data_IF_990812529339
#
_entry.id   IF_990812529339
#
_cell.length_a   1.000
_cell.length_b   1.000
_cell.length_c   1.000
_cell.angle_alpha   90.00
_cell.angle_beta   90.00
_cell.angle_gamma   90.00
#
_symmetry.space_group_name_H-M   'P 1'
#
loop_
_entity.id
_entity.type
_entity.pdbx_description
1 polymer ?
#
# COMPACT_ATOMS: atom_id res chain seq x y z
N UNK A 1 20.50 -25.74 -1.60
CA UNK A 1 20.12 -25.52 -0.14
C UNK A 1 20.15 -24.61 0.54
N UNK A 2 19.90 -23.13 -0.17
CA UNK A 2 19.92 -22.13 0.38
C UNK A 2 19.07 -21.28 0.86
N UNK A 3 18.18 -21.46 1.86
CA UNK A 3 17.31 -20.63 2.78
C UNK A 3 17.88 -19.15 2.44
N UNK A 4 17.91 -19.07 1.54
CA UNK A 4 18.02 -17.05 1.26
C UNK A 4 16.93 -16.37 2.11
N UNK A 5 16.92 -15.80 3.15
CA UNK A 5 16.08 -15.23 3.83
C UNK A 5 15.30 -13.53 3.78
N UNK A 6 14.40 -14.35 2.37
CA UNK A 6 13.61 -13.23 2.08
C UNK A 6 12.54 -13.46 3.25
N UNK A 7 12.44 -11.92 4.09
CA UNK A 7 11.17 -11.90 5.05
C UNK A 7 9.86 -12.28 4.43
N UNK A 8 9.77 -13.28 4.93
CA UNK A 8 8.14 -14.04 3.76
C UNK A 8 7.06 -13.23 4.12
N UNK A 9 6.30 -12.37 3.61
CA UNK A 9 5.26 -11.54 3.18
C UNK A 9 3.98 -12.68 4.58
N UNK A 10 3.60 -12.07 4.98
CA UNK A 10 2.12 -12.60 6.00
C UNK A 10 1.67 -12.77 5.11
N UNK A 11 0.53 -14.61 5.34
CA UNK A 11 -0.37 -14.96 4.72
C UNK A 11 -1.19 -14.04 4.47
N UNK A 12 -2.09 -13.46 5.12
CA UNK A 12 -2.87 -12.43 4.87
C UNK A 12 -2.62 -11.47 3.50
N UNK A 13 -1.53 -11.21 3.83
CA UNK A 13 -0.62 -9.90 2.60
C UNK A 13 -1.10 -10.78 1.32
N UNK A 14 -0.49 -11.64 1.42
CA UNK A 14 -0.61 -12.20 0.16
C UNK A 14 -1.81 -12.41 -0.56
N UNK A 15 -2.52 -13.23 0.33
CA UNK A 15 -3.99 -13.48 0.18
C UNK A 15 -4.40 -12.12 -0.67
N UNK A 16 -4.91 -11.40 0.00
CA UNK A 16 -5.34 -9.71 -0.04
C UNK A 16 -4.23 -9.37 -1.41
N UNK A 17 -3.06 -9.57 -2.01
CA UNK A 17 -2.82 -9.16 -3.19
C UNK A 17 -2.79 -9.92 -4.65
N UNK A 18 -3.05 -11.49 -4.09
CA UNK A 18 -3.60 -12.32 -5.38
C UNK A 18 -4.99 -12.17 -5.36
N UNK A 19 -5.89 -11.72 -4.66
CA UNK A 19 -7.17 -11.57 -4.73
C UNK A 19 -7.50 -10.48 -5.23
N UNK A 20 -6.57 -9.33 -5.39
CA UNK A 20 -6.66 -7.76 -5.85
C UNK A 20 -6.60 -7.54 -6.98
N UNK A 21 -4.88 -8.70 -7.74
CA UNK A 21 -4.45 -9.22 -8.47
C UNK A 21 -4.95 -9.80 -9.77
N UNK A 22 -5.90 -10.67 -9.69
CA UNK A 22 -6.42 -11.98 -10.35
C UNK A 22 -8.26 -12.05 -10.20
N UNK A 23 -8.73 -11.79 -8.97
CA UNK A 23 -10.20 -11.80 -8.48
C UNK A 23 -10.70 -10.85 -8.27
N UNK A 24 -10.47 -9.50 -8.80
CA UNK A 24 -10.42 -8.13 -8.43
C UNK A 24 -11.86 -8.14 -9.23
N UNK A 25 -12.74 -7.51 -8.57
CA UNK A 25 -14.40 -6.94 -9.18
C UNK A 25 -15.33 -8.43 -9.39
N UNK A 26 -15.29 -9.35 -8.70
CA UNK A 26 -15.64 -10.89 -8.69
C UNK A 26 -16.61 -11.04 -7.58
N UNK A 27 -17.86 -11.00 -7.76
CA UNK A 27 -18.58 -11.69 -6.66
C UNK A 27 -18.93 -13.26 -6.12
N UNK A 28 -18.60 -14.39 -7.47
CA UNK A 28 -17.98 -15.37 -6.97
C UNK A 28 -16.62 -15.73 -6.30
N UNK A 29 -16.82 -17.08 -5.26
CA UNK A 29 -16.04 -16.81 -3.97
C UNK A 29 -15.01 -18.47 -4.48
N UNK A 30 -13.78 -18.00 -4.18
CA UNK A 30 -12.91 -19.05 -4.46
C UNK A 30 -13.05 -20.32 -3.14
N UNK A 31 -12.75 -21.65 -3.79
CA UNK A 31 -12.76 -23.04 -2.78
C UNK A 31 -11.93 -22.68 -1.97
N UNK A 32 -11.44 -22.46 -0.48
CA UNK A 32 -10.69 -22.33 0.16
C UNK A 32 -9.14 -23.60 -0.32
N UNK A 33 -9.82 -24.87 -0.82
CA UNK A 33 -9.21 -25.44 -0.89
C UNK A 33 -7.39 -25.11 -2.42
N UNK A 34 -8.20 -24.06 -3.80
CA UNK A 34 -7.80 -23.26 -4.25
C UNK A 34 -6.83 -22.32 -3.41
N UNK A 35 -7.38 -21.61 -3.01
CA UNK A 35 -6.74 -20.22 -2.24
C UNK A 35 -5.45 -21.20 -1.50
N UNK A 36 -5.42 -22.28 -0.75
CA UNK A 36 -4.48 -23.54 0.09
C UNK A 36 -3.69 -23.29 -1.14
N UNK A 37 -3.50 -23.79 -2.17
CA UNK A 37 -2.78 -24.11 -3.40
C UNK A 37 -2.18 -23.02 -4.03
N UNK A 38 -2.99 -21.57 -3.85
CA UNK A 38 -2.15 -20.53 -4.04
C UNK A 38 -0.98 -19.98 -3.69
N UNK A 39 -1.84 -20.08 -1.79
CA UNK A 39 -0.89 -19.39 -1.37
C UNK A 39 0.44 -20.76 -0.71
N UNK A 40 0.22 -22.12 -0.96
CA UNK A 40 1.30 -23.08 -1.54
C UNK A 40 2.65 -22.78 -2.30
N UNK A 41 2.16 -21.73 -3.12
CA UNK A 41 3.55 -21.33 -4.24
C UNK A 41 4.12 -20.76 -3.69
N UNK A 42 3.96 -19.41 -2.17
CA UNK A 42 4.44 -19.29 -1.69
C UNK A 42 5.55 -20.02 -0.32
N UNK A 43 5.33 -21.62 -0.44
CA UNK A 43 5.27 -22.15 0.34
C UNK A 43 4.67 -22.69 1.92
N UNK A 44 3.51 -21.52 1.75
CA UNK A 44 2.39 -21.46 2.62
C UNK A 44 1.59 -22.63 3.17
N UNK A 45 2.29 -23.34 4.07
CA UNK A 45 1.07 -24.56 4.99
C UNK A 45 0.44 -24.23 5.15
N UNK A 46 -0.62 -25.70 4.52
CA UNK A 46 -2.60 -25.54 4.32
C UNK A 46 -2.90 -25.15 5.85
N UNK A 47 -2.10 -25.13 7.13
CA UNK A 47 -3.28 -24.94 7.91
C UNK A 47 -2.83 -23.00 8.08
N UNK A 48 -1.83 -22.61 7.82
CA UNK A 48 -1.52 -21.38 7.89
C UNK A 48 -2.21 -20.25 7.36
N UNK A 49 -2.47 -20.78 5.64
CA UNK A 49 -3.24 -20.85 4.57
C UNK A 49 -4.79 -20.56 5.15
N UNK A 50 -5.18 -21.96 5.75
CA UNK A 50 -6.98 -21.23 6.44
C UNK A 50 -7.20 -21.06 7.47
N UNK A 51 -5.36 -20.46 8.02
CA UNK A 51 -6.20 -20.09 9.38
C UNK A 51 -6.03 -18.36 9.19
N UNK A 52 -4.64 -17.59 8.02
CA UNK A 52 -5.21 -16.55 7.56
C UNK A 52 -6.77 -16.23 6.68
N UNK A 53 -7.02 -17.09 5.90
CA UNK A 53 -8.41 -16.96 5.79
C UNK A 53 -9.51 -16.97 6.87
N UNK A 54 -9.51 -17.52 7.67
CA UNK A 54 -10.17 -16.89 8.79
C UNK A 54 -10.34 -16.01 9.23
N UNK A 55 -9.03 -15.21 9.79
CA UNK A 55 -8.42 -14.00 10.32
C UNK A 55 -9.09 -12.64 9.85
N UNK A 56 -9.15 -12.66 7.87
CA UNK A 56 -8.95 -12.34 7.07
C UNK A 56 -10.77 -11.69 7.41
N UNK A 57 -11.72 -13.25 7.16
CA UNK A 57 -13.16 -13.16 7.41
C UNK A 57 -13.17 -12.65 8.41
N UNK A 58 -12.74 -12.67 9.63
CA UNK A 58 -13.14 -12.35 11.04
C UNK A 58 -12.90 -11.04 11.10
N UNK A 59 -12.32 -10.16 10.22
CA UNK A 59 -11.81 -8.33 9.83
C UNK A 59 -13.00 -8.20 8.82
N UNK A 60 -14.03 -8.77 8.12
CA UNK A 60 -14.96 -8.61 6.82
C UNK A 60 -13.89 -7.96 5.91
N UNK A 61 -12.72 -8.73 5.53
CA UNK A 61 -11.88 -8.66 4.60
C UNK A 61 -12.24 -9.13 3.76
N UNK A 62 -12.66 -10.73 4.36
CA UNK A 62 -13.27 -11.69 2.76
C UNK A 62 -14.45 -11.82 3.22
N UNK A 63 -15.91 -12.40 2.35
CA UNK A 63 -16.65 -13.14 2.61
C UNK A 63 -16.62 -14.43 2.80
N UNK A 64 -17.78 -15.14 3.03
CA UNK A 64 -17.42 -16.57 3.93
C UNK A 64 -18.77 -17.20 2.90
N UNK A 65 -18.78 -18.17 1.83
CA UNK A 65 -19.75 -18.84 1.57
C UNK A 65 -19.53 -20.23 1.85
N UNK A 66 -20.49 -21.28 2.47
CA UNK A 66 -20.59 -22.40 2.49
C UNK A 66 -21.81 -23.41 1.43
N UNK A 67 -21.24 -24.27 0.61
CA UNK A 67 -22.46 -25.12 -0.12
C UNK A 67 -21.61 -26.32 0.38
N UNK A 68 -22.35 -27.63 0.79
CA UNK A 68 -22.14 -28.46 1.53
C UNK A 68 -21.16 -28.57 2.20
N UNK A 69 -20.50 -29.59 1.61
CA UNK A 69 -18.98 -29.61 2.14
C UNK A 69 -18.02 -28.80 2.02
N UNK A 70 -17.97 -27.60 1.55
CA UNK A 70 -17.00 -26.98 0.71
C UNK A 70 -17.43 -25.70 1.38
N UNK A 71 -16.18 -24.87 2.20
CA UNK A 71 -16.35 -23.34 2.21
C UNK A 71 -15.31 -22.77 1.18
N UNK A 72 -16.06 -21.53 0.74
CA UNK A 72 -15.63 -20.86 -0.08
C UNK A 72 -15.28 -19.36 -0.08
N UNK A 73 -14.41 -18.52 -0.25
CA UNK A 73 -14.01 -16.90 0.20
C UNK A 73 -14.38 -16.37 -0.98
N UNK A 74 -14.79 -15.13 -0.82
CA UNK A 74 -14.86 -14.24 -2.00
C UNK A 74 -14.54 -13.00 -1.39
N UNK A 75 -14.29 -11.73 -2.30
CA UNK A 75 -13.80 -10.12 -1.91
C UNK A 75 -15.31 -9.62 -1.18
N UNK A 76 -15.21 -9.09 -0.26
CA UNK A 76 -16.57 -7.96 0.34
C UNK A 76 -17.10 -7.38 -0.75
N UNK A 77 -18.18 -7.31 -1.22
CA UNK A 77 -18.94 -6.28 -2.07
C UNK A 77 -18.24 -4.81 -2.28
N UNK A 78 -17.62 -4.38 -3.28
CA UNK A 78 -17.19 -2.48 -3.19
C UNK A 78 -17.90 -2.43 -4.46
N UNK A 79 -17.63 -0.78 -4.18
CA UNK A 79 -17.88 -0.33 -5.35
C UNK A 79 -16.35 -0.49 -6.69
N UNK A 80 -16.47 -0.89 -7.89
CA UNK A 80 -15.57 -0.55 -8.63
C UNK A 80 -14.49 0.11 -8.19
N UNK A 81 -15.00 1.57 -8.36
CA UNK A 81 -14.19 2.93 -8.01
C UNK A 81 -13.21 2.64 -7.44
N UNK A 82 -13.46 2.44 -5.83
CA UNK A 82 -12.80 2.11 -4.65
C UNK A 82 -11.43 1.36 -4.99
N UNK A 83 -12.25 0.34 -5.17
CA UNK A 83 -10.63 -0.71 -6.26
C UNK A 83 -9.69 0.17 -6.80
N UNK A 84 -10.67 0.82 -8.08
CA UNK A 84 -9.48 1.43 -9.15
C UNK A 84 -8.58 2.37 -8.34
N UNK A 85 -9.52 3.43 -7.80
CA UNK A 85 -8.28 4.76 -7.28
C UNK A 85 -7.43 3.92 -6.63
N UNK A 86 -7.60 2.97 -5.42
CA UNK A 86 -6.21 2.13 -5.06
C UNK A 86 -5.45 2.04 -5.16
N UNK A 87 -5.51 1.25 -6.65
CA UNK A 87 -4.85 0.39 -7.49
C UNK A 87 -4.35 1.88 -7.82
N UNK A 88 -4.28 2.58 -8.73
CA UNK A 88 -4.10 3.41 -9.35
C UNK A 88 -3.04 4.47 -8.98
N UNK A 89 -3.37 4.54 -7.61
CA UNK A 89 -2.63 5.48 -6.73
C UNK A 89 -1.12 4.25 -6.10
N UNK A 90 -1.73 3.51 -6.14
CA UNK A 90 -0.25 2.35 -5.52
C UNK A 90 0.17 2.59 -7.05
N UNK A 91 -0.09 2.00 -8.45
CA UNK A 91 0.64 2.07 -9.83
C UNK A 91 1.54 3.85 -10.39
N UNK A 92 0.65 4.90 -9.70
CA UNK A 92 1.19 6.32 -10.05
C UNK A 92 2.12 6.52 -9.19
N UNK A 93 2.35 6.16 -7.93
CA UNK A 93 2.77 6.91 -7.01
C UNK A 93 4.26 6.81 -7.32
N UNK A 94 5.07 7.61 -7.08
CA UNK A 94 6.21 7.75 -7.37
C UNK A 94 7.09 8.72 -9.27
N UNK A 95 6.00 8.33 -10.20
CA UNK A 95 5.48 8.53 -11.24
C UNK A 95 6.52 10.35 -11.64
N UNK A 96 6.52 10.92 -10.59
CA UNK A 96 6.49 12.68 -10.68
C UNK A 96 6.87 12.84 -9.44
N UNK A 97 7.48 13.08 -8.66
CA UNK A 97 7.56 14.83 -7.42
C UNK A 97 6.67 15.59 -7.69
N UNK A 98 5.51 15.71 -6.73
CA UNK A 98 4.84 16.79 -6.96
C UNK A 98 5.63 18.37 -6.64
N UNK A 99 4.83 19.12 -7.20
CA UNK A 99 5.17 20.72 -7.40
C UNK A 99 5.20 21.39 -5.74
N UNK A 100 6.07 21.85 -5.20
CA UNK A 100 6.58 22.41 -3.99
C UNK A 100 5.81 24.21 -4.65
N UNK A 101 5.86 24.81 -3.73
CA UNK A 101 5.16 26.13 -3.19
C UNK A 101 6.30 27.51 -2.79
N UNK A 102 7.50 26.71 -2.24
CA UNK A 102 8.41 26.98 -1.61
C UNK A 102 7.46 26.92 0.09
N UNK A 103 6.46 26.81 0.76
CA UNK A 103 5.89 27.02 1.76
C UNK A 103 5.76 25.65 2.13
N UNK A 104 6.03 25.60 3.81
CA UNK A 104 5.79 24.28 4.79
C UNK A 104 4.56 24.77 5.37
N UNK A 105 3.27 23.64 5.51
CA UNK A 105 2.30 23.18 6.51
C UNK A 105 2.73 23.23 7.76
N UNK A 106 3.11 23.98 8.94
CA UNK A 106 3.25 24.06 9.98
C UNK A 106 1.97 23.73 11.12
N UNK A 107 1.79 22.74 12.30
CA UNK A 107 1.19 22.70 13.26
C UNK A 107 1.62 22.71 14.17
N UNK A 108 1.91 23.85 15.24
CA UNK A 108 2.32 24.06 16.16
C UNK A 108 0.97 23.60 16.99
N UNK A 109 1.00 22.61 18.34
CA UNK A 109 0.39 22.61 19.83
C UNK A 109 0.66 22.57 20.84
N UNK A 110 0.03 22.99 21.80
CA UNK A 110 0.39 22.11 23.36
C UNK A 110 -0.89 21.33 24.09
N UNK A 111 -0.84 19.63 24.03
CA UNK A 111 -1.77 19.54 24.58
C UNK A 111 -1.41 19.25 26.02
N UNK A 112 -2.41 19.11 26.92
CA UNK A 112 -1.67 19.04 28.57
C UNK A 112 -1.62 17.37 28.77
N UNK A 113 -0.55 17.18 29.60
CA UNK A 113 -0.35 15.69 29.97
C UNK A 113 -1.78 14.56 30.62
N UNK A 114 -2.54 15.71 30.60
CA UNK A 114 -3.76 15.00 31.45
C UNK A 114 -4.88 14.83 30.13
N UNK A 115 -4.40 15.48 28.90
CA UNK A 115 -5.34 14.87 27.77
C UNK A 115 -4.56 13.97 26.50
N UNK A 116 -3.61 12.74 27.41
CA UNK A 116 -3.06 11.74 26.44
C UNK A 116 -3.41 11.36 25.07
N UNK A 117 -5.10 11.03 25.40
CA UNK A 117 -5.47 10.58 24.44
C UNK A 117 -5.79 11.44 23.21
N UNK A 118 -6.11 12.40 23.35
CA UNK A 118 -6.37 13.66 22.09
C UNK A 118 -5.01 13.63 22.01
N UNK A 119 -3.91 14.09 22.25
CA UNK A 119 -2.46 14.21 21.90
C UNK A 119 -2.32 13.21 20.40
N UNK A 120 -2.45 11.70 21.38
CA UNK A 120 -2.02 10.58 20.49
C UNK A 120 -2.82 10.66 19.36
N UNK A 121 -4.43 10.27 19.39
CA UNK A 121 -5.06 10.75 18.23
C UNK A 121 -5.18 12.18 17.45
N UNK A 122 -4.48 13.16 18.07
CA UNK A 122 -4.53 14.50 16.76
C UNK A 122 -2.72 14.09 16.32
N UNK A 123 -1.71 13.12 17.02
CA UNK A 123 -0.28 12.70 16.16
C UNK A 123 -1.00 11.92 15.33
N UNK A 124 -1.55 10.60 15.39
CA UNK A 124 -1.91 10.02 14.46
C UNK A 124 -2.67 9.91 13.44
N UNK A 125 -3.57 11.23 13.32
CA UNK A 125 -4.36 11.85 12.57
C UNK A 125 -3.83 12.93 11.52
N UNK A 126 -2.40 13.32 12.21
CA UNK A 126 -1.48 14.53 11.42
C UNK A 126 -0.66 13.61 10.78
N UNK A 127 -0.56 12.16 11.01
CA UNK A 127 0.47 11.09 10.22
C UNK A 127 -0.44 11.11 8.69
N UNK A 128 -1.48 10.79 9.23
CA UNK A 128 -2.65 10.09 8.11
C UNK A 128 -2.64 10.98 6.75
N UNK A 129 -2.95 12.73 7.09
CA UNK A 129 -3.13 13.40 6.60
C UNK A 129 -1.32 14.26 5.93
N UNK A 130 -0.66 13.44 5.83
CA UNK A 130 0.58 13.51 5.63
C UNK A 130 2.02 14.15 6.15
N UNK A 131 1.24 15.18 7.68
CA UNK A 131 2.57 15.72 7.99
C UNK A 131 3.36 15.00 8.90
N UNK A 132 4.47 15.18 9.11
CA UNK A 132 5.81 14.88 9.88
C UNK A 132 5.66 15.34 11.10
N UNK A 133 6.63 14.64 12.20
CA UNK A 133 6.82 15.33 13.33
C UNK A 133 7.94 15.89 13.78
N UNK A 134 8.54 16.94 13.24
CA UNK A 134 9.89 17.85 13.75
C UNK A 134 10.07 17.81 15.00
N UNK A 135 9.39 18.10 15.96
CA UNK A 135 9.45 18.11 17.33
C UNK A 135 7.99 17.67 18.32
N UNK A 136 7.86 17.99 19.26
CA UNK A 136 6.92 16.82 19.85
C UNK A 136 5.53 17.65 19.64
N UNK A 137 5.58 18.92 19.78
CA UNK A 137 4.22 19.79 19.59
C UNK A 137 4.24 20.67 18.17
N UNK A 138 5.84 19.79 17.17
CA UNK A 138 5.69 20.65 16.04
C UNK A 138 5.76 19.90 14.48
N UNK A 139 5.14 19.89 13.76
CA UNK A 139 4.72 19.28 12.50
C UNK A 139 4.83 20.23 11.34
N UNK A 140 5.13 19.39 10.25
CA UNK A 140 5.70 19.98 9.11
C UNK A 140 4.99 19.28 7.52
N UNK A 141 4.69 19.87 6.58
CA UNK A 141 4.60 19.10 5.53
C UNK A 141 5.16 20.23 4.55
N UNK A 142 5.39 19.31 3.44
CA UNK A 142 5.56 20.45 2.29
C UNK A 142 4.63 21.27 1.58
N UNK A 143 3.24 20.13 1.75
CA UNK A 143 1.92 20.31 1.09
C UNK A 143 1.16 21.33 1.56
N UNK A 144 0.32 21.82 0.76
CA UNK A 144 -0.55 22.97 1.72
C UNK A 144 -1.67 22.35 2.37
N UNK A 145 -1.86 21.82 3.50
CA UNK A 145 -2.64 21.10 4.59
C UNK A 145 -3.19 22.03 5.46
N UNK A 146 -2.98 23.88 5.26
CA UNK A 146 -3.56 24.63 6.19
C UNK A 146 -5.45 24.26 6.42
N UNK A 147 -5.93 23.95 5.52
CA UNK A 147 -7.31 23.91 5.74
C UNK A 147 -7.63 23.02 6.76
N UNK A 148 -7.11 21.30 5.49
CA UNK A 148 -7.24 20.16 6.61
C UNK A 148 -6.32 19.77 8.21
N UNK A 149 -5.74 20.42 8.06
CA UNK A 149 -5.13 20.56 9.76
C UNK A 149 -5.84 21.58 10.49
N UNK A 150 -6.41 22.71 10.33
CA UNK A 150 -6.95 23.54 11.17
C UNK A 150 -8.56 22.65 11.60
N UNK A 151 -8.83 22.13 10.24
CA UNK A 151 -10.18 21.43 10.72
C UNK A 151 -9.95 20.18 11.58
N UNK A 152 -9.12 19.32 11.42
CA UNK A 152 -8.52 18.46 11.97
C UNK A 152 -8.22 18.90 13.64
N UNK A 153 -7.76 19.85 13.84
CA UNK A 153 -7.35 20.35 15.10
C UNK A 153 -9.00 21.32 16.24
N UNK A 154 -9.69 21.25 15.08
CA UNK A 154 -10.59 22.11 15.58
C UNK A 154 -11.94 20.94 15.94
N UNK A 155 -11.88 20.00 15.53
CA UNK A 155 -12.73 18.30 15.44
C UNK A 155 -12.13 17.71 16.75
N UNK A 156 -10.97 17.87 17.34
CA UNK A 156 -10.32 17.03 18.11
C UNK A 156 -10.57 18.25 19.56
N UNK A 157 -11.12 19.63 19.62
CA UNK A 157 -10.89 20.78 20.12
C UNK A 157 -9.55 20.93 21.19
N UNK A 158 -8.40 20.81 20.11
CA UNK A 158 -7.37 21.44 20.73
C UNK A 158 -7.36 22.68 21.23
N UNK A 159 -7.50 23.01 21.99
CA UNK A 159 -7.67 24.49 22.28
C UNK A 159 -6.38 25.19 22.30
N UNK A 160 -4.90 24.51 22.49
CA UNK A 160 -3.78 25.62 21.69
C UNK A 160 -3.37 24.78 20.53
N UNK A 161 -3.42 25.14 19.62
CA UNK A 161 -3.14 24.90 18.61
C UNK A 161 -3.02 26.28 17.73
N UNK A 162 -2.09 26.30 16.30
CA UNK A 162 -1.88 27.18 15.56
C UNK A 162 -1.19 26.18 14.58
N UNK A 163 -2.04 27.16 13.14
CA UNK A 163 -1.69 26.40 11.92
C UNK A 163 -1.18 27.73 11.26
N UNK A 164 -0.35 27.26 10.13
CA UNK A 164 1.06 28.30 9.38
C UNK A 164 1.37 28.00 8.47
N UNK A 165 1.56 28.67 7.56
CA UNK A 165 2.44 28.75 6.41
C UNK A 165 3.36 29.51 6.73
N UNK A 166 4.67 28.60 6.97
CA UNK A 166 5.70 29.34 6.56
C UNK A 166 7.05 28.74 5.53
N UNK A 167 8.09 30.33 5.30
CA UNK A 167 9.38 29.88 4.61
C UNK A 167 10.47 29.42 5.76
N UNK A 168 11.60 28.44 5.57
CA UNK A 168 12.62 27.80 6.16
C UNK A 168 13.48 29.48 6.13
N UNK A 169 14.06 30.03 7.63
CA UNK A 169 15.02 30.99 7.15
C UNK A 169 16.58 30.42 6.70
N UNK A 170 17.20 30.76 5.60
CA UNK A 170 18.09 30.08 5.36
C UNK A 170 19.36 30.62 6.56
N UNK A 171 20.41 29.52 6.58
CA UNK A 171 21.64 29.51 7.50
C UNK A 171 21.84 28.64 8.51
N UNK A 172 20.80 27.59 8.78
CA UNK A 172 20.42 27.03 10.12
C UNK A 172 21.22 25.66 9.75
N UNK A 173 21.42 24.98 10.70
CA UNK A 173 22.56 23.72 11.04
C UNK A 173 22.29 22.85 9.71
N UNK A 174 23.30 22.00 9.09
CA UNK A 174 22.80 21.03 8.12
C UNK A 174 22.26 19.68 8.54
N UNK A 175 21.91 19.65 9.50
CA UNK A 175 20.80 18.10 9.84
C UNK A 175 19.53 19.05 10.23
N UNK A 176 19.12 20.25 10.34
CA UNK A 176 18.22 20.78 10.81
C UNK A 176 17.17 21.12 10.36
N UNK A 177 15.94 21.79 10.24
CA UNK A 177 15.05 22.71 9.26
C UNK A 177 13.73 21.40 9.39
N UNK A 178 12.87 21.76 8.69
CA UNK A 178 11.31 21.12 8.41
C UNK A 178 11.93 19.88 7.67
N UNK A 179 12.62 19.79 6.70
CA UNK A 179 13.23 18.20 5.86
C UNK A 179 13.50 17.11 7.22
N UNK A 180 14.21 17.69 8.28
CA UNK A 180 14.80 16.97 9.05
C UNK A 180 13.56 15.68 9.98
N UNK A 181 12.62 16.24 9.26
CA UNK A 181 11.60 15.40 10.29
C UNK A 181 10.95 14.22 9.30
N UNK A 182 11.73 13.68 7.77
CA UNK A 182 11.23 12.58 7.47
C UNK A 182 13.00 11.86 7.14
N UNK A 183 12.88 10.32 7.65
CA UNK A 183 13.61 9.43 7.20
C UNK A 183 14.19 9.31 5.69
N UNK A 184 14.88 10.42 5.35
CA UNK A 184 15.35 10.07 3.47
C UNK A 184 16.16 9.23 4.24
N UNK A 185 17.46 8.83 5.24
CA UNK A 185 18.28 7.97 4.49
C UNK A 185 17.77 6.51 4.59
N UNK A 186 16.63 6.30 5.48
CA UNK A 186 16.03 4.94 5.65
C UNK A 186 15.11 5.18 4.48
N UNK A 187 14.42 6.06 3.80
CA UNK A 187 13.53 5.30 2.74
C UNK A 187 14.35 4.90 1.53
N UNK A 188 15.92 6.20 1.49
CA UNK A 188 17.14 5.50 0.16
C UNK A 188 17.64 4.37 0.27
N UNK A 189 17.44 3.92 1.43
CA UNK A 189 17.72 2.41 1.53
C UNK A 189 17.20 1.56 1.18
N UNK A 190 15.78 1.67 1.50
CA UNK A 190 14.24 0.83 1.32
C UNK A 190 14.47 0.79 -0.65
N UNK A 191 14.11 1.68 -1.33
CA UNK A 191 14.27 2.02 -2.47
C UNK A 191 15.89 1.38 -3.25
N UNK A 192 17.50 1.78 -2.82
CA UNK A 192 18.33 0.88 -3.00
C UNK A 192 18.06 -0.80 -2.93
N UNK A 193 17.60 -1.16 -1.93
CA UNK A 193 17.23 -2.82 -1.34
C UNK A 193 16.19 -3.42 -2.54
N UNK A 194 14.84 -2.14 -2.96
CA UNK A 194 14.20 -3.08 -4.10
C UNK A 194 14.75 -3.07 -5.00
N UNK A 195 15.33 -1.73 -6.29
CA UNK A 195 16.23 -1.75 -7.22
C UNK A 195 17.19 -3.20 -7.43
N UNK A 196 17.81 -3.21 -6.57
CA UNK A 196 18.73 -4.37 -5.94
C UNK A 196 18.23 -5.77 -6.24
N UNK A 197 17.23 -5.64 -5.86
CA UNK A 197 16.20 -7.08 -5.53
C UNK A 197 15.57 -7.69 -7.48
N UNK A 198 14.84 -6.22 -7.90
CA UNK A 198 14.41 -6.72 -8.50
C UNK A 198 14.94 -6.31 -10.33
N UNK A 199 15.65 -5.22 -10.31
CA UNK A 199 16.67 -4.81 -11.79
C UNK A 199 17.26 -6.24 -12.27
N UNK A 200 17.70 -7.20 -11.84
CA UNK A 200 18.26 -8.56 -12.62
C UNK A 200 16.87 -8.56 -13.43
N UNK A 201 16.00 -9.37 -12.42
CA UNK A 201 14.72 -9.73 -13.68
C UNK A 201 14.39 -9.08 -14.83
N UNK A 202 14.83 -7.78 -15.09
CA UNK A 202 14.71 -7.65 -16.70
C UNK A 202 15.17 -7.87 -17.34
N UNK A 203 16.63 -8.73 -17.39
CA UNK A 203 17.27 -9.88 -18.08
C UNK A 203 16.68 -11.17 -18.56
N UNK A 204 16.12 -11.39 -17.40
CA UNK A 204 15.26 -12.83 -17.20
C UNK A 204 14.00 -12.95 -17.89
N UNK A 205 13.35 -11.47 -17.70
CA UNK A 205 11.82 -11.18 -18.52
C UNK A 205 12.67 -10.96 -20.16
N UNK A 206 13.46 -10.77 -20.29
CA UNK A 206 14.05 -10.26 -21.83
C UNK A 206 14.48 -11.56 -22.49
N UNK A 207 14.92 -12.75 -21.49
CA UNK A 207 15.54 -14.22 -21.93
C UNK A 207 14.71 -15.00 -22.04
N UNK A 208 13.20 -14.75 -21.75
CA UNK A 208 11.88 -15.71 -21.30
C UNK A 208 12.56 -16.68 -20.60
N UNK A 209 13.13 -16.35 -19.35
CA UNK A 209 13.75 -17.37 -18.35
C UNK A 209 12.63 -17.98 -17.27
N UNK A 210 12.14 -16.94 -17.09
CA UNK A 210 10.60 -17.13 -15.76
C UNK A 210 9.53 -18.17 -16.17
N UNK A 211 9.01 -18.74 -15.88
CA UNK A 211 7.59 -19.52 -15.93
C UNK A 211 6.68 -19.21 -15.36
N UNK A 212 5.28 -19.85 -15.30
CA UNK A 212 4.58 -19.11 -14.74
C UNK A 212 4.25 -19.11 -13.11
N UNK A 213 5.13 -20.52 -12.87
CA UNK A 213 5.21 -20.38 -11.38
C UNK A 213 5.77 -19.53 -10.98
N UNK A 214 7.25 -19.26 -11.17
CA UNK A 214 7.68 -17.72 -10.66
C UNK A 214 7.16 -16.85 -10.81
N UNK A 215 6.47 -16.66 -11.98
CA UNK A 215 5.71 -15.28 -12.61
C UNK A 215 4.40 -15.37 -11.38
N UNK A 216 3.83 -15.54 -11.25
CA UNK A 216 2.66 -15.86 -9.79
C UNK A 216 3.84 -14.92 -8.84
N UNK A 217 4.50 -16.00 -7.91
CA UNK A 217 5.68 -15.62 -6.81
C UNK A 217 5.48 -14.28 -7.06
N UNK A 218 6.96 -13.79 -7.95
CA UNK A 218 7.78 -13.22 -8.00
C UNK A 218 6.81 -11.81 -8.21
N UNK A 219 5.83 -11.76 -9.52
CA UNK A 219 4.68 -10.48 -9.41
C UNK A 219 3.88 -10.02 -8.19
N UNK A 220 3.68 -11.13 -7.44
CA UNK A 220 2.71 -10.75 -5.70
C UNK A 220 3.75 -10.33 -4.92
N UNK A 221 5.28 -10.86 -4.90
CA UNK A 221 6.22 -10.33 -3.88
C UNK A 221 6.54 -9.23 -3.98
N UNK A 222 6.63 -8.83 -5.70
CA UNK A 222 6.80 -7.75 -6.27
C UNK A 222 6.12 -6.31 -5.60
N UNK A 223 4.59 -6.62 -5.40
CA UNK A 223 3.61 -5.85 -5.49
C UNK A 223 3.24 -5.37 -3.92
N UNK A 224 3.47 -6.51 -3.20
CA UNK A 224 3.40 -6.54 -1.74
C UNK A 224 5.09 -5.75 -1.37
N UNK A 225 6.11 -5.12 -1.57
CA UNK A 225 7.22 -5.02 -1.17
C UNK A 225 6.75 -3.69 -1.61
N UNK A 226 6.68 -3.45 -3.02
CA UNK A 226 5.62 -1.90 -3.73
C UNK A 226 4.98 -1.29 -2.72
N UNK A 227 3.74 -2.04 -2.38
CA UNK A 227 3.05 -1.36 -1.51
C UNK A 227 3.19 -0.53 -0.26
N UNK A 228 4.42 -0.85 0.57
CA UNK A 228 4.61 -0.46 1.69
C UNK A 228 5.54 1.12 1.20
N UNK A 229 5.89 1.61 -0.02
CA UNK A 229 6.23 2.76 -0.11
C UNK A 229 5.31 4.21 0.08
N UNK A 230 3.84 4.24 -1.11
CA UNK A 230 2.49 4.91 -0.67
C UNK A 230 2.81 4.83 0.52
N UNK A 231 2.81 3.99 1.91
CA UNK A 231 2.76 4.28 3.36
C UNK A 231 3.49 4.98 4.06
N UNK A 232 4.94 4.49 3.75
CA UNK A 232 6.33 4.70 4.15
C UNK A 232 7.06 6.26 3.81
N UNK A 233 6.70 6.68 2.52
CA UNK A 233 7.27 7.52 1.64
C UNK A 233 6.28 8.66 1.83
N UNK A 234 6.68 10.09 2.30
CA UNK A 234 5.33 11.18 2.10
C UNK A 234 5.17 12.04 0.76
N UNK A 235 6.13 11.72 0.13
CA UNK A 235 6.04 11.71 -1.32
C UNK A 235 6.46 12.81 -1.65
N UNK A 236 7.89 13.38 -0.71
CA UNK A 236 8.50 15.21 -0.83
C UNK A 236 8.77 15.57 -2.82
N UNK A 237 8.69 16.93 -2.75
CA UNK A 237 8.63 17.45 -4.06
C UNK A 237 10.79 17.29 -4.25
N UNK A 238 10.72 17.50 -5.60
CA UNK A 238 12.27 17.17 -6.06
C UNK A 238 13.41 18.29 -5.59
N UNK A 239 13.19 19.25 -4.87
CA UNK A 239 13.85 20.29 -4.86
C UNK A 239 14.68 19.73 -2.92
N UNK A 240 13.34 18.45 -2.19
CA UNK A 240 13.89 18.59 -0.76
C UNK A 240 14.50 16.93 -0.58
N UNK A 241 14.88 16.62 -2.17
CA UNK A 241 15.33 15.26 -2.30
C UNK A 241 16.75 14.90 -2.51
N UNK A 242 17.66 13.96 -1.81
CA UNK A 242 19.05 14.37 -2.22
C UNK A 242 19.64 13.86 -3.76
N UNK A 243 20.29 14.29 -4.32
CA UNK A 243 20.91 13.69 -5.35
C UNK A 243 20.88 12.22 -5.60
N UNK A 244 20.19 11.81 -6.50
CA UNK A 244 20.21 10.32 -7.20
C UNK A 244 19.11 9.67 -6.34
N UNK A 245 18.17 10.54 -5.86
CA UNK A 245 17.16 9.25 -5.39
C UNK A 245 16.50 8.54 -6.41
N UNK A 246 15.91 7.46 -5.97
CA UNK A 246 15.93 6.58 -6.98
C UNK A 246 14.02 5.91 -7.02
N UNK A 247 13.22 7.01 -5.94
CA UNK A 247 11.91 6.68 -6.58
C UNK A 247 10.94 7.11 -7.68
N UNK A 248 11.01 7.11 -8.49
CA UNK A 248 10.72 7.00 -10.12
C UNK A 248 11.52 6.00 -10.78
N UNK A 249 12.84 5.60 -11.00
CA UNK A 249 13.15 4.63 -11.45
C UNK A 249 12.77 3.30 -10.73
N UNK A 250 12.75 3.26 -9.55
CA UNK A 250 12.41 2.05 -9.14
C UNK A 250 10.59 1.90 -9.24
N UNK A 251 10.26 2.94 -9.49
CA UNK A 251 8.36 2.90 -10.09
C UNK A 251 8.42 2.40 -11.18
N UNK A 252 9.73 2.83 -12.53
CA UNK A 252 9.60 2.45 -12.95
C UNK A 252 9.80 0.81 -13.63
N UNK A 253 10.74 0.99 -12.93
CA UNK A 253 11.22 -0.89 -12.55
C UNK A 253 10.14 -1.97 -12.54
N UNK A 254 9.01 -1.20 -11.21
CA UNK A 254 7.96 -2.08 -10.60
C UNK A 254 7.25 -2.26 -12.03
N UNK A 255 6.61 -1.33 -12.32
CA UNK A 255 5.44 -1.22 -13.45
C UNK A 255 5.72 -1.97 -14.52
N UNK A 256 7.02 -2.18 -15.08
CA UNK A 256 8.06 -2.71 -16.03
C UNK A 256 7.91 -4.35 -15.76
N UNK A 257 8.10 -4.88 -14.44
CA UNK A 257 8.25 -6.16 -14.14
C UNK A 257 6.94 -6.49 -13.46
N UNK A 258 5.60 -5.61 -13.10
CA UNK A 258 4.83 -6.44 -12.86
C UNK A 258 4.07 -6.50 -13.81
N UNK A 259 3.76 -5.42 -15.00
CA UNK A 259 3.01 -5.44 -16.38
C UNK A 259 3.39 -6.93 -16.96
N UNK A 260 4.75 -6.86 -17.07
CA UNK A 260 5.48 -8.14 -18.18
C UNK A 260 5.09 -9.45 -17.19
N UNK A 261 4.86 -9.52 -16.15
CA UNK A 261 4.55 -10.75 -15.11
C UNK A 261 3.15 -11.19 -15.41
N UNK A 262 2.75 -10.04 -15.76
CA UNK A 262 1.05 -10.46 -15.63
C UNK A 262 0.63 -11.69 -16.26
N UNK A 263 0.62 -11.83 -17.59
CA UNK A 263 0.30 -13.38 -18.40
C UNK A 263 0.57 -14.31 -17.68
N UNK A 264 2.34 -14.43 -18.03
CA UNK A 264 2.49 -15.83 -17.35
C UNK A 264 1.49 -16.05 -15.59
N UNK A 265 1.63 -14.87 -14.75
CA UNK A 265 1.14 -15.17 -13.59
C UNK A 265 0.06 -15.47 -13.82
N UNK A 266 -0.86 -15.33 -14.16
CA UNK A 266 -2.80 -15.24 -14.72
C UNK A 266 -2.73 -16.48 -15.33
N UNK A 267 -1.94 -17.11 -16.18
CA UNK A 267 -2.20 -18.57 -16.40
C UNK A 267 -1.51 -19.18 -15.30
N UNK A 268 -0.94 -19.22 -14.29
CA UNK A 268 -0.12 -19.83 -13.11
C UNK A 268 -1.77 -19.98 -12.23
N UNK A 269 -2.28 -19.09 -11.88
CA UNK A 269 -3.42 -18.76 -11.17
C UNK A 269 -4.67 -19.76 -11.70
N UNK A 270 -4.92 -19.11 -13.04
CA UNK A 270 -6.09 -20.35 -13.59
C UNK A 270 -5.83 -21.53 -13.18
N UNK A 271 -4.41 -21.79 -13.57
CA UNK A 271 -4.03 -23.68 -13.56
C UNK A 271 -4.19 -24.08 -12.13
N UNK A 272 -4.12 -23.61 -11.08
CA UNK A 272 -4.37 -23.79 -9.69
C UNK A 272 -5.96 -23.66 -9.53
N UNK A 273 -6.41 -22.65 -9.75
CA UNK A 273 -7.86 -22.70 -9.56
C UNK A 273 -8.85 -23.75 -10.09
N UNK A 274 -8.41 -24.45 -11.48
CA UNK A 274 -8.98 -25.26 -12.67
C UNK A 274 -8.85 -26.56 -11.89
N UNK A 275 -7.95 -26.75 -11.11
CA UNK A 275 -8.01 -28.18 -10.42
C UNK A 275 -9.05 -27.81 -9.18
N UNK A 276 -9.54 -27.11 -8.94
CA UNK A 276 -10.69 -27.05 -8.03
C UNK A 276 -11.84 -27.12 -8.99
N UNK A 277 -12.19 -26.17 -9.43
CA UNK A 277 -13.01 -25.69 -10.42
C UNK A 277 -12.85 -25.09 -11.66
N UNK A 278 -12.95 -25.87 -13.14
CA UNK A 278 -12.81 -24.78 -14.07
C UNK A 278 -13.22 -23.80 -14.89
N UNK A 279 -14.71 -23.71 -14.22
CA UNK A 279 -15.43 -22.32 -14.92
C UNK A 279 -15.11 -21.04 -13.85
N UNK A 280 -14.65 -21.34 -12.74
CA UNK A 280 -14.44 -19.97 -11.83
C UNK A 280 -12.97 -19.78 -12.65
N UNK A 281 -11.97 -20.75 -13.03
CA UNK A 281 -10.52 -20.49 -13.35
C UNK A 281 -10.58 -19.50 -14.85
N UNK A 282 -11.96 -19.57 -15.62
CA UNK A 282 -11.81 -18.65 -16.96
C UNK A 282 -12.02 -17.07 -16.17
N UNK A 283 -12.59 -16.84 -14.93
CA UNK A 283 -13.06 -15.70 -15.03
C UNK A 283 -11.90 -14.81 -14.02
N UNK A 284 -10.86 -15.40 -13.80
CA UNK A 284 -9.47 -14.91 -13.31
C UNK A 284 -8.80 -13.96 -14.21
N UNK A 285 -8.08 -12.90 -13.94
CA UNK A 285 -7.91 -12.28 -15.12
C UNK A 285 -7.47 -11.32 -14.02
N UNK A 286 -5.51 -10.88 -14.73
CA UNK A 286 -4.77 -9.80 -14.37
C UNK A 286 -5.23 -8.15 -14.12
N UNK A 287 -5.04 -7.45 -14.08
CA UNK A 287 -4.73 -6.16 -14.63
C UNK A 287 -3.19 -5.51 -14.63
N UNK A 288 -2.99 -4.74 -16.04
CA UNK A 288 -2.07 -3.86 -16.15
C UNK A 288 -2.17 -2.39 -15.68
N UNK A 289 -1.04 -1.42 -15.46
CA UNK A 289 -1.01 -0.37 -15.61
C UNK A 289 -2.27 0.20 -16.12
N UNK A 290 -1.81 -0.24 -17.60
CA UNK A 290 -2.39 0.95 -18.98
C UNK A 290 -3.85 0.66 -18.51
N UNK A 291 -4.91 -0.93 -18.47
CA UNK A 291 -5.89 -1.21 -18.18
C UNK A 291 -6.47 -0.32 -16.91
N UNK A 292 -5.32 -0.14 -15.57
CA UNK A 292 -6.40 0.85 -14.46
C UNK A 292 -6.37 2.09 -14.51
N UNK A 293 -5.06 2.58 -15.30
CA UNK A 293 -5.10 4.92 -16.03
C UNK A 293 -6.67 4.49 -16.86
N UNK A 294 -7.02 3.57 -17.36
CA UNK A 294 -8.07 3.47 -18.33
C UNK A 294 -9.15 3.96 -17.71
N UNK A 295 -9.33 2.51 -16.57
CA UNK A 295 -10.36 2.60 -15.88
C UNK A 295 -10.86 3.71 -15.11
N UNK A 296 -9.63 4.37 -14.58
CA UNK A 296 -9.91 5.33 -13.77
C UNK A 296 -10.16 6.46 -14.15
N UNK A 297 -9.44 7.17 -15.30
CA UNK A 297 -10.02 8.05 -16.21
C UNK A 297 -11.44 7.94 -16.90
N UNK A 298 -12.11 6.96 -17.03
CA UNK A 298 -13.26 6.43 -17.17
C UNK A 298 -14.67 6.94 -16.21
N UNK A 299 -14.24 6.43 -14.84
CA UNK A 299 -14.61 7.01 -13.51
C UNK A 299 -14.82 8.49 -13.12
N UNK A 300 -13.96 9.20 -13.44
CA UNK A 300 -13.96 10.22 -13.41
C UNK A 300 -13.46 10.71 -12.06
N UNK A 301 -14.16 11.37 -11.64
CA UNK A 301 -14.35 12.91 -10.39
C UNK A 301 -16.40 12.01 -9.64
N UNK A 302 -16.11 10.92 -9.95
CA UNK A 302 -17.41 10.21 -9.43
C UNK A 302 -16.96 9.55 -8.51
N UNK A 303 -15.59 8.88 -8.42
CA UNK A 303 -15.21 7.86 -7.75
C UNK A 303 -14.26 8.62 -6.25
N UNK A 304 -15.56 8.72 -5.31
CA UNK A 304 -15.07 8.68 -3.65
C UNK A 304 -15.57 9.21 -2.79
N UNK A 305 -16.97 8.64 -2.94
CA UNK A 305 -17.88 8.38 -1.45
C UNK A 305 -17.71 7.26 -0.35
N UNK A 306 -15.85 7.62 0.21
CA UNK A 306 -15.62 6.72 0.94
C UNK A 306 -16.18 6.16 2.17
N UNK A 307 -17.20 5.57 2.05
CA UNK A 307 -18.07 5.41 3.21
C UNK A 307 -18.26 3.64 3.14
N UNK A 308 -17.44 3.04 2.37
CA UNK A 308 -17.88 1.67 2.94
C UNK A 308 -17.39 0.81 4.32
N UNK A 309 -18.36 0.62 4.50
CA UNK A 309 -17.66 -0.61 5.80
C UNK A 309 -16.01 -1.16 5.42
N UNK A 310 -15.69 -1.44 4.56
CA UNK A 310 -13.90 -1.97 4.14
C UNK A 310 -13.31 -0.74 4.67
N UNK A 311 -13.78 0.16 4.19
CA UNK A 311 -12.82 1.48 4.04
C UNK A 311 -12.38 2.23 5.61
N UNK A 312 -13.80 1.77 6.27
CA UNK A 312 -14.06 2.02 7.56
C UNK A 312 -12.66 1.02 8.21
N UNK A 313 -12.59 -0.12 8.10
CA UNK A 313 -12.01 -1.27 8.71
C UNK A 313 -10.32 -0.76 8.00
N UNK A 314 -10.62 -0.28 7.24
CA UNK A 314 -8.63 0.08 6.23
C UNK A 314 -8.10 1.16 7.42
N UNK A 315 -9.10 1.77 7.34
CA UNK A 315 -8.60 3.47 8.20
C UNK A 315 -8.66 3.19 9.47
N UNK A 316 -9.76 2.23 9.88
CA UNK A 316 -9.22 2.12 11.29
C UNK A 316 -7.66 0.89 11.91
N UNK A 317 -7.75 0.10 10.86
CA UNK A 317 -6.56 -0.45 10.72
C UNK A 317 -5.37 0.53 10.77
N UNK A 318 -5.39 1.23 9.67
CA UNK A 318 -4.07 2.13 9.66
C UNK A 318 -3.93 3.30 10.74
N UNK A 319 -5.05 3.49 11.09
CA UNK A 319 -4.72 4.29 12.73
C UNK A 319 -4.78 3.10 13.88
N UNK A 320 -4.70 1.60 14.09
CA UNK A 320 -4.28 1.10 14.86
C UNK A 320 -3.11 0.54 14.80
N UNK A 321 -2.70 0.50 13.90
CA UNK A 321 -0.85 0.38 13.24
C UNK A 321 0.08 1.88 13.12
N UNK A 322 -0.75 2.77 13.53
CA UNK A 322 0.51 3.92 13.80
C UNK A 322 0.30 4.29 15.19
N UNK A 323 -0.91 3.37 16.30
CA UNK A 323 -0.86 3.55 17.58
C UNK A 323 0.10 2.37 18.15
N UNK A 324 0.34 1.33 17.28
CA UNK A 324 1.06 0.07 18.07
C UNK A 324 2.80 0.70 17.88
N UNK A 325 3.05 1.85 17.20
CA UNK A 325 4.67 2.10 16.66
C UNK A 325 5.52 0.97 16.07
N UNK A 326 4.46 -0.01 15.44
CA UNK A 326 5.72 -1.11 14.62
C UNK A 326 5.37 -0.54 12.91
N UNK A 327 6.27 -0.18 12.72
CA UNK A 327 6.72 -1.01 10.96
C UNK A 327 6.48 -2.66 10.89
N UNK A 328 5.64 -2.78 10.54
CA UNK A 328 5.46 -4.09 10.15
C UNK A 328 6.41 -4.03 9.20
N UNK A 329 7.33 -5.11 9.58
CA UNK A 329 8.75 -5.54 8.54
C UNK A 329 7.72 -6.54 7.31
#
# INVERSE_FOLDING_TARGET
MSDDGRARAEPQLLLTSLLGDYWYWRDEHIPSAALVRLLAEFGIGQENARAAMRRLAAKDLLTVSRHGRTTAYGIPPRTSDVIVDRTHRMLTFGASAPEWDGCWTVVAFSVPEQEREVRTALRSRLRVLGLAALYDGLWVSPRDLAGPARDLVAELGVARATVLRATEVPGGPSGGGPAAAFDLDGLAADYRGFVRTYEPLREDLAAGRIGPADALRIRTELRVAWRAFPERDPDLPAEMLPPGWLRTDAQRLFLEVYDRLGPLAEHRFRQLLAESDPDLAELASHHDSTRISRLHDELGDRGSRGDTPFEQAVRARRLDEVRRGRPSV
#
